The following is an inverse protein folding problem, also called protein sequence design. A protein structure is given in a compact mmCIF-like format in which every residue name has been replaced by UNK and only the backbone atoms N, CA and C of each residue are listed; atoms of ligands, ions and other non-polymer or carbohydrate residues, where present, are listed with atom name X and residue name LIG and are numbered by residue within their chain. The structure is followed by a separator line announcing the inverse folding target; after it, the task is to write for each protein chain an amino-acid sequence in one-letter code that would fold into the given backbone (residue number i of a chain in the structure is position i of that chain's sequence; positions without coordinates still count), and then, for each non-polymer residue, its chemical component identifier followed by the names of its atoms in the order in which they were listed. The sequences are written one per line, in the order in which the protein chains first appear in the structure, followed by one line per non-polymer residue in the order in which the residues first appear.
data_IF_749793139991
#
_entry.id   IF_749793139991
#
_cell.length_a   1.000
_cell.length_b   1.000
_cell.length_c   1.000
_cell.angle_alpha   90.00
_cell.angle_beta   90.00
_cell.angle_gamma   90.00
#
_symmetry.space_group_name_H-M   'P 1'
#
loop_
_entity.id
_entity.type
_entity.pdbx_description
1 polymer ?
#
# COMPACT_ATOMS: atom_id res chain seq x y z
N UNK A 1 -7.27 -9.60 -28.93
CA UNK A 1 -7.76 -9.88 -27.36
C UNK A 1 -7.68 -8.09 -26.97
N UNK A 2 -9.20 -7.40 -26.57
CA UNK A 2 -8.82 -5.93 -26.16
C UNK A 2 -8.68 -6.11 -24.80
N UNK A 3 -7.66 -5.95 -23.99
CA UNK A 3 -7.47 -5.74 -22.40
C UNK A 3 -8.30 -4.87 -21.63
N UNK A 4 -9.39 -4.54 -21.31
CA UNK A 4 -9.68 -3.79 -20.78
C UNK A 4 -9.23 -3.83 -19.07
N UNK A 5 -8.34 -2.68 -19.12
CA UNK A 5 -7.99 -2.41 -17.81
C UNK A 5 -8.62 -1.34 -16.90
N UNK A 6 -9.75 -2.26 -16.25
CA UNK A 6 -10.47 -1.78 -15.20
C UNK A 6 -9.28 -1.06 -14.18
N UNK A 7 -8.88 0.29 -14.49
CA UNK A 7 -8.04 1.01 -13.58
C UNK A 7 -8.75 1.60 -12.10
N UNK A 8 -8.76 0.58 -11.34
CA UNK A 8 -10.09 1.07 -9.80
C UNK A 8 -9.02 2.23 -9.74
N UNK A 9 -9.59 3.58 -9.86
CA UNK A 9 -9.26 4.97 -9.39
C UNK A 9 -10.30 4.90 -8.30
N UNK A 10 -10.47 3.71 -7.42
CA UNK A 10 -10.96 4.66 -5.92
C UNK A 10 -10.27 4.82 -4.71
N UNK A 11 -10.46 6.45 -4.76
CA UNK A 11 -10.59 6.90 -2.71
C UNK A 11 -8.92 7.69 -2.95
N UNK A 12 -8.80 8.70 -3.99
CA UNK A 12 -8.32 9.77 -3.04
C UNK A 12 -9.78 10.64 -2.60
N UNK A 13 -9.84 10.01 -1.23
CA UNK A 13 -10.74 11.46 -0.77
C UNK A 13 -9.95 12.57 -0.63
N UNK A 14 -10.11 13.39 -1.87
CA UNK A 14 -10.04 15.05 -1.65
C UNK A 14 -11.12 15.53 -0.48
N UNK A 15 -10.21 15.04 0.73
CA UNK A 15 -10.51 16.00 1.73
C UNK A 15 -10.50 17.84 1.56
N UNK A 16 -11.78 17.45 1.05
CA UNK A 16 -12.17 19.20 0.73
C UNK A 16 -11.84 20.55 1.32
N UNK A 17 -10.70 20.56 1.25
CA UNK A 17 -10.39 22.04 2.21
C UNK A 17 -11.29 23.32 1.73
N UNK A 18 -12.12 23.56 2.28
CA UNK A 18 -13.49 24.64 2.09
C UNK A 18 -12.43 25.93 1.82
N UNK A 19 -11.77 26.14 0.15
CA UNK A 19 -11.42 27.71 0.21
C UNK A 19 -12.39 28.86 0.43
N UNK A 20 -12.70 29.16 1.61
CA UNK A 20 -13.58 30.09 1.67
C UNK A 20 -12.86 31.20 1.10
N UNK A 21 -13.63 31.85 0.26
CA UNK A 21 -13.20 33.03 0.01
C UNK A 21 -13.50 34.48 1.03
N UNK A 22 -12.69 34.77 0.95
CA UNK A 22 -12.33 36.27 2.06
C UNK A 22 -14.34 37.42 1.35
N UNK A 23 -14.47 37.85 2.31
CA UNK A 23 -15.39 38.80 1.78
C UNK A 23 -15.13 39.93 1.80
N UNK A 24 -15.71 40.88 0.53
CA UNK A 24 -15.19 41.73 -0.08
C UNK A 24 -15.00 43.09 0.45
N UNK A 25 -13.75 43.12 0.75
CA UNK A 25 -12.92 44.33 1.29
C UNK A 25 -12.88 45.59 0.70
N UNK A 26 -13.08 46.74 1.40
CA UNK A 26 -13.16 47.98 0.65
C UNK A 26 -11.71 48.32 1.14
N UNK A 27 -10.45 49.11 -0.05
CA UNK A 27 -9.75 49.51 0.46
C UNK A 27 -8.30 49.19 0.76
N UNK A 28 -7.53 48.32 -0.30
CA UNK A 28 -6.04 49.32 -0.47
C UNK A 28 -4.82 48.47 0.45
N UNK A 29 -5.20 48.05 1.70
CA UNK A 29 -4.61 47.51 2.41
C UNK A 29 -5.41 45.29 2.68
N UNK A 30 -5.98 44.97 1.72
CA UNK A 30 -6.43 43.61 1.50
C UNK A 30 -6.36 42.69 0.41
N UNK A 31 -5.41 43.54 -0.46
CA UNK A 31 -5.04 42.77 -2.02
C UNK A 31 -4.12 42.11 -1.44
N UNK A 32 -2.63 42.80 -0.95
CA UNK A 32 -1.57 42.44 -0.74
C UNK A 32 -1.64 41.49 0.31
N UNK A 33 -2.32 41.68 1.50
CA UNK A 33 -2.59 40.75 2.72
C UNK A 33 -3.54 39.40 2.17
N UNK A 34 -4.19 39.45 0.94
CA UNK A 34 -4.70 38.04 0.36
C UNK A 34 -3.70 37.71 -0.37
N UNK A 35 -2.72 38.25 -0.98
CA UNK A 35 -1.69 37.69 -1.86
C UNK A 35 -0.92 36.85 -0.85
N UNK A 36 -0.41 37.39 0.07
CA UNK A 36 0.11 37.26 1.25
C UNK A 36 -0.64 35.59 1.54
N UNK A 37 -1.52 35.55 1.59
CA UNK A 37 -2.27 34.62 2.82
C UNK A 37 -2.05 33.24 1.65
N UNK A 38 -2.76 33.72 0.26
CA UNK A 38 -2.25 32.39 -0.46
C UNK A 38 -0.91 31.98 -0.95
N UNK A 39 -0.04 33.06 -0.90
CA UNK A 39 1.45 31.98 -1.33
C UNK A 39 1.51 31.49 -0.05
N UNK A 40 1.68 31.94 1.29
CA UNK A 40 1.58 30.94 2.43
C UNK A 40 0.44 29.72 2.02
N UNK A 41 -0.69 29.73 1.85
CA UNK A 41 -0.92 28.37 1.48
C UNK A 41 -0.96 27.88 0.44
N UNK A 42 0.06 28.19 -0.31
CA UNK A 42 0.23 27.94 -1.15
C UNK A 42 1.99 26.83 -1.30
N UNK A 43 2.52 27.56 -0.62
CA UNK A 43 3.49 26.98 0.10
C UNK A 43 3.56 25.82 1.00
N UNK A 44 2.61 26.12 1.93
CA UNK A 44 1.48 24.99 2.78
C UNK A 44 1.70 23.91 2.15
N UNK A 45 0.87 23.92 0.97
CA UNK A 45 0.46 23.14 0.29
C UNK A 45 1.53 22.01 -0.42
N UNK A 46 2.63 22.65 -1.25
CA UNK A 46 3.63 22.08 -1.48
C UNK A 46 4.47 21.51 -0.44
N UNK A 47 4.45 22.02 0.88
CA UNK A 47 5.16 21.40 1.52
C UNK A 47 4.18 20.42 2.72
N UNK A 48 3.17 20.24 2.10
CA UNK A 48 2.59 19.06 2.89
C UNK A 48 2.26 17.76 1.58
N UNK A 49 2.71 18.34 0.07
CA UNK A 49 2.63 17.23 -0.79
C UNK A 49 3.73 16.42 -0.73
N UNK A 50 5.32 17.22 -0.63
CA UNK A 50 6.43 16.77 -0.44
C UNK A 50 6.50 15.52 1.18
N UNK A 51 6.38 16.39 1.99
CA UNK A 51 5.61 15.42 3.21
C UNK A 51 5.04 14.21 3.25
N UNK A 52 3.85 14.31 2.56
CA UNK A 52 3.24 12.66 1.95
C UNK A 52 3.95 12.08 0.77
N UNK A 53 4.69 12.85 -0.18
CA UNK A 53 5.83 11.81 -0.71
C UNK A 53 6.59 11.06 -0.18
N UNK A 54 7.52 11.82 0.65
CA UNK A 54 8.22 11.19 1.77
C UNK A 54 7.78 10.01 2.45
N UNK A 55 6.45 10.33 3.02
CA UNK A 55 5.98 9.16 3.46
C UNK A 55 5.32 7.89 3.23
N UNK A 56 5.20 7.93 1.73
CA UNK A 56 4.84 7.05 0.96
C UNK A 56 5.70 6.28 0.64
N UNK A 57 6.84 6.91 -0.13
CA UNK A 57 8.25 6.67 -0.18
C UNK A 57 9.12 5.62 0.71
N UNK A 58 8.93 5.77 1.62
CA UNK A 58 8.88 4.99 3.27
C UNK A 58 7.93 3.41 3.65
N UNK A 59 6.97 4.22 3.56
CA UNK A 59 6.22 3.50 3.53
C UNK A 59 6.53 1.93 2.41
N UNK A 60 6.22 2.27 1.07
CA UNK A 60 6.81 1.26 -0.22
C UNK A 60 8.07 0.50 0.27
N UNK A 61 9.04 1.45 0.53
CA UNK A 61 10.28 0.83 1.10
C UNK A 61 10.58 0.26 2.57
N UNK A 62 9.22 0.13 3.38
CA UNK A 62 9.25 -1.05 4.16
C UNK A 62 8.45 -2.22 3.72
N UNK A 63 7.58 -1.69 2.59
CA UNK A 63 6.81 -2.47 1.94
C UNK A 63 7.31 -4.04 1.16
N UNK A 64 8.48 -3.02 0.07
CA UNK A 64 9.29 -4.01 -0.23
C UNK A 64 10.25 -5.26 0.64
N UNK A 65 11.00 -4.56 1.83
CA UNK A 65 11.48 -5.36 2.98
C UNK A 65 10.62 -6.53 3.51
N UNK A 66 9.50 -6.31 3.86
CA UNK A 66 8.43 -7.34 3.97
C UNK A 66 8.31 -8.30 3.05
N UNK A 67 8.41 -7.78 2.19
CA UNK A 67 8.06 -8.57 0.50
C UNK A 67 9.01 -9.94 0.32
N UNK A 68 10.21 -9.53 0.54
CA UNK A 68 11.11 -10.00 0.48
C UNK A 68 11.39 -11.00 1.52
N UNK A 69 11.49 -10.80 2.84
CA UNK A 69 11.05 -11.62 4.02
C UNK A 69 9.94 -12.90 3.87
N UNK A 70 8.45 -12.05 3.60
CA UNK A 70 7.46 -13.22 3.31
C UNK A 70 7.82 -14.06 1.94
N UNK A 71 8.34 -13.96 0.90
CA UNK A 71 8.76 -14.48 -0.37
C UNK A 71 9.49 -15.45 0.23
N UNK A 72 10.56 -15.27 1.44
CA UNK A 72 10.94 -16.64 1.56
C UNK A 72 10.69 -17.23 2.82
N UNK A 73 9.48 -16.72 3.78
CA UNK A 73 8.60 -17.67 4.49
C UNK A 73 7.82 -18.19 3.73
N UNK A 74 7.29 -17.86 2.22
CA UNK A 74 6.65 -18.95 1.62
C UNK A 74 7.07 -20.04 0.99
N UNK A 75 8.64 -19.88 0.37
CA UNK A 75 9.55 -20.77 0.01
C UNK A 75 9.76 -22.29 1.22
N UNK A 76 9.84 -21.61 2.75
CA UNK A 76 10.11 -22.87 3.40
C UNK A 76 8.74 -23.03 3.85
N UNK A 77 7.59 -22.77 3.57
CA UNK A 77 6.11 -23.12 3.79
C UNK A 77 5.97 -24.38 2.37
N UNK A 78 6.30 -24.21 1.79
CA UNK A 78 6.03 -25.09 0.46
C UNK A 78 7.10 -26.31 0.55
N UNK A 79 8.18 -25.60 1.05
CA UNK A 79 9.61 -27.17 1.45
C UNK A 79 9.14 -27.91 2.15
N UNK A 80 8.32 -27.26 3.47
CA UNK A 80 7.66 -28.15 4.80
C UNK A 80 6.60 -28.61 3.99
N UNK A 81 5.53 -28.46 3.35
CA UNK A 81 4.40 -28.94 2.75
C UNK A 81 4.60 -30.41 1.79
N UNK A 82 5.67 -29.98 0.68
CA UNK A 82 6.09 -31.60 0.06
C UNK A 82 6.88 -32.69 1.19
N UNK A 83 7.29 -31.83 2.28
CA UNK A 83 8.01 -32.95 2.94
C UNK A 83 6.55 -33.60 3.98
N UNK A 84 5.81 -33.19 4.24
CA UNK A 84 4.61 -33.69 4.95
C UNK A 84 3.91 -34.50 4.07
N UNK A 85 3.64 -34.21 2.71
CA UNK A 85 2.78 -34.84 1.89
C UNK A 85 3.23 -35.94 1.12
N UNK A 86 4.88 -36.25 1.42
CA UNK A 86 5.73 -37.41 0.61
C UNK A 86 5.10 -38.91 2.00
N UNK A 87 4.87 -37.94 3.19
CA UNK A 87 4.74 -38.93 4.65
C UNK A 87 3.69 -38.93 4.72
N UNK A 88 2.65 -38.56 4.08
CA UNK A 88 1.04 -38.47 5.03
C UNK A 88 0.40 -39.95 4.32
N UNK A 89 0.61 -40.84 3.40
CA UNK A 89 -0.03 -42.28 3.16
C UNK A 89 1.09 -43.15 3.61
N UNK A 90 1.92 -43.13 4.10
CA UNK A 90 2.90 -44.06 4.63
C UNK A 90 3.69 -44.23 6.02
N UNK A 91 3.22 -42.91 6.93
CA UNK A 91 3.52 -42.74 8.09
C UNK A 91 2.41 -43.37 8.42
N UNK A 92 2.59 -44.35 9.83
CA UNK A 92 1.61 -44.44 10.82
C UNK A 92 0.60 -43.36 11.98
N UNK A 93 1.74 -42.17 11.39
CA UNK A 93 1.08 -40.62 11.80
C UNK A 93 0.05 -39.83 10.45
N UNK A 94 -0.14 -40.58 9.51
CA UNK A 94 -0.84 -40.24 7.68
C UNK A 94 -1.46 -39.13 8.29
N UNK A 95 -2.87 -40.02 9.69
CA UNK A 95 -3.98 -38.52 10.17
C UNK A 95 -3.15 -37.15 10.40
N UNK A 96 -2.39 -37.31 11.17
CA UNK A 96 -1.63 -36.42 11.66
C UNK A 96 -0.90 -35.52 10.33
N UNK A 97 -0.12 -35.73 9.97
CA UNK A 97 0.28 -35.54 8.68
C UNK A 97 -0.42 -34.63 7.80
N UNK A 98 -1.69 -35.18 7.62
CA UNK A 98 -2.56 -34.67 6.93
C UNK A 98 -3.31 -33.38 7.38
N UNK A 99 -3.54 -33.85 8.44
CA UNK A 99 -3.98 -32.36 9.54
C UNK A 99 -2.82 -31.52 9.61
N UNK A 100 -1.41 -31.65 9.85
CA UNK A 100 -0.13 -30.81 9.86
C UNK A 100 -0.30 -29.92 8.12
N UNK A 101 -0.69 -30.81 7.09
CA UNK A 101 -0.50 -30.03 5.57
C UNK A 101 -1.96 -29.21 5.85
N UNK A 102 -2.68 -29.34 6.35
CA UNK A 102 -3.92 -28.56 6.46
C UNK A 102 -3.58 -27.28 7.08
N UNK A 103 -2.99 -27.34 7.83
CA UNK A 103 -2.40 -25.93 8.85
C UNK A 103 -1.33 -25.22 7.77
N UNK A 104 -0.86 -25.93 7.57
CA UNK A 104 0.74 -24.96 6.47
C UNK A 104 -0.19 -24.57 5.18
N UNK A 105 -0.75 -25.01 4.53
CA UNK A 105 -2.16 -24.41 3.38
C UNK A 105 -2.86 -23.65 4.22
N UNK A 106 -3.33 -23.53 4.98
CA UNK A 106 -4.09 -22.25 5.76
C UNK A 106 -3.31 -21.07 5.73
N UNK A 107 -1.68 -21.48 6.54
CA UNK A 107 -1.09 -20.43 6.73
C UNK A 107 -0.58 -19.81 5.45
N UNK A 108 0.28 -20.59 4.06
CA UNK A 108 0.49 -20.42 2.97
C UNK A 108 -0.90 -19.25 2.42
N UNK A 109 -1.91 -19.63 2.50
CA UNK A 109 -3.27 -18.90 1.83
C UNK A 109 -3.03 -17.30 2.70
N UNK A 110 -2.87 -17.45 4.25
CA UNK A 110 -2.85 -15.98 4.62
C UNK A 110 -1.67 -14.94 4.21
N UNK A 111 -0.30 -16.12 3.95
CA UNK A 111 1.13 -14.74 3.51
C UNK A 111 0.57 -14.59 1.92
N UNK A 112 -0.19 -15.13 1.13
CA UNK A 112 -0.29 -14.87 0.09
C UNK A 112 -1.04 -13.77 0.18
N UNK A 113 -1.99 -13.37 1.41
CA UNK A 113 -2.87 -11.94 1.06
C UNK A 113 -2.20 -11.33 1.68
N UNK A 114 -1.00 -11.50 2.50
CA UNK A 114 -0.16 -10.50 2.95
C UNK A 114 0.83 -10.08 1.63
N UNK A 115 1.31 -10.98 1.08
CA UNK A 115 2.18 -10.50 -0.11
C UNK A 115 1.39 -9.53 -0.94
N UNK A 116 0.17 -9.97 -1.02
CA UNK A 116 -0.59 -9.33 -2.28
C UNK A 116 -0.60 -7.71 -2.04
N UNK A 117 -0.63 -7.63 -0.03
CA UNK A 117 -0.95 -6.06 -0.21
C UNK A 117 0.13 -5.35 0.24
N UNK A 118 1.27 -6.17 0.58
CA UNK A 118 2.73 -5.13 0.38
C UNK A 118 2.96 -5.21 -1.30
N UNK A 119 2.76 -5.88 -2.45
CA UNK A 119 2.84 -5.58 -4.23
C UNK A 119 2.20 -4.38 -4.05
N UNK A 120 0.21 -4.19 -3.49
CA UNK A 120 -0.46 -3.47 -3.97
C UNK A 120 0.45 -2.04 -3.01
N UNK A 121 1.12 -1.47 -1.70
CA UNK A 121 1.46 -0.83 -1.64
C UNK A 121 2.62 -0.08 -2.00
N UNK A 122 3.46 -0.96 -2.43
CA UNK A 122 4.99 -0.94 -4.02
C UNK A 122 4.18 -0.06 -5.02
N UNK A 123 2.79 -1.04 -5.83
CA UNK A 123 2.44 -0.59 -6.92
C UNK A 123 1.88 0.58 -6.78
N UNK A 124 1.06 1.19 -5.58
CA UNK A 124 0.79 2.42 -5.43
C UNK A 124 1.33 3.63 -5.38
N UNK A 125 2.78 3.60 -4.61
CA UNK A 125 3.50 4.42 -4.10
C UNK A 125 4.55 4.57 -6.04
N UNK A 126 4.84 3.62 -7.05
CA UNK A 126 5.46 3.69 -8.76
C UNK A 126 4.59 4.46 -9.08
N UNK A 127 2.85 4.43 -9.20
CA UNK A 127 2.10 4.87 -9.50
C UNK A 127 2.11 6.96 -9.42
N UNK A 128 2.45 7.08 -7.64
CA UNK A 128 2.35 8.08 -7.25
C UNK A 128 4.21 9.47 -7.63
N UNK A 129 4.60 8.35 -7.79
CA UNK A 129 6.11 8.54 -8.18
C UNK A 129 5.82 8.41 -9.68
N UNK A 130 5.44 8.16 -11.10
CA UNK A 130 5.03 8.77 -12.19
C UNK A 130 4.42 9.87 -12.35
N UNK A 131 3.74 10.21 -11.47
CA UNK A 131 2.51 11.51 -11.64
C UNK A 131 3.56 12.61 -11.23
N UNK A 132 4.80 12.67 -10.58
CA UNK A 132 5.56 13.80 -9.87
C UNK A 132 6.39 13.88 -11.63
#
# INVERSE_FOLDING_TARGET
MKKKLAVLLGVLVLSSVSFAAPAKSTSGGSIENSLNNLENQLTKLQQMEDAKYRQQEAEANAATQRLENYTAMQAKIDERLAEIEANEDTSIFGKEFKAKATEYRNLRNQLDKEIAKEQQIISNFEVIKSLR
#
